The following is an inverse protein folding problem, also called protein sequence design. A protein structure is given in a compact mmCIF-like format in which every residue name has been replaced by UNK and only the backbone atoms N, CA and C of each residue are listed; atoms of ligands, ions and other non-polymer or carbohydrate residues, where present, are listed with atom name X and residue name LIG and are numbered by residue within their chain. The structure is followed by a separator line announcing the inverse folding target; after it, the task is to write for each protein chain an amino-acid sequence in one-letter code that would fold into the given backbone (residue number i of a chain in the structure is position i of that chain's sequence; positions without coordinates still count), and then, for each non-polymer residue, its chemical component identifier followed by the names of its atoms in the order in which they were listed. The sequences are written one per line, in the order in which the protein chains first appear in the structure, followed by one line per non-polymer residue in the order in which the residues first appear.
data_IF_377452180990
#
_entry.id   IF_377452180990
#
_cell.length_a   1.000
_cell.length_b   1.000
_cell.length_c   1.000
_cell.angle_alpha   90.00
_cell.angle_beta   90.00
_cell.angle_gamma   90.00
#
_symmetry.space_group_name_H-M   'P 1'
#
loop_
_entity.id
_entity.type
_entity.pdbx_description
1 polymer ?
#
# COMPACT_ATOMS: atom_id res chain seq x y z
N UNK A 1 17.92 29.45 -17.75
CA UNK A 1 17.97 28.03 -18.60
C UNK A 1 16.73 27.52 -19.17
N UNK A 2 16.87 27.46 -20.51
CA UNK A 2 15.49 27.38 -21.35
C UNK A 2 15.62 25.52 -21.67
N UNK A 3 15.04 24.64 -21.52
CA UNK A 3 14.62 23.29 -21.99
C UNK A 3 13.63 23.31 -22.41
N UNK A 4 13.43 23.58 -23.46
CA UNK A 4 12.70 23.44 -24.91
C UNK A 4 12.60 21.92 -25.47
N UNK A 5 11.38 21.41 -24.78
CA UNK A 5 11.68 19.54 -25.29
C UNK A 5 10.22 19.78 -26.37
N UNK A 6 10.81 19.85 -27.77
CA UNK A 6 10.00 19.20 -28.78
C UNK A 6 9.68 17.67 -28.79
N UNK A 7 8.65 17.05 -28.42
CA UNK A 7 8.57 15.66 -28.20
C UNK A 7 7.82 15.44 -29.95
N UNK A 8 8.01 15.54 -31.24
CA UNK A 8 7.12 14.98 -32.08
C UNK A 8 7.31 13.65 -32.07
N UNK A 9 5.89 12.49 -31.61
CA UNK A 9 5.46 11.57 -31.90
C UNK A 9 4.93 11.27 -33.19
N UNK A 10 6.07 11.30 -33.39
CA UNK A 10 5.64 10.68 -35.68
C UNK A 10 4.58 9.30 -35.32
N UNK A 11 3.31 9.56 -35.39
CA UNK A 11 2.22 8.19 -35.94
C UNK A 11 2.31 6.68 -35.00
N UNK A 12 3.37 7.48 -33.54
CA UNK A 12 3.82 6.52 -32.46
C UNK A 12 2.40 6.27 -31.58
N UNK A 13 2.19 5.51 -31.42
CA UNK A 13 0.55 5.05 -30.73
C UNK A 13 1.56 5.33 -29.62
N UNK A 14 2.17 5.04 -28.99
CA UNK A 14 3.13 4.20 -27.57
C UNK A 14 4.92 5.41 -27.51
N UNK A 15 5.17 5.11 -26.32
CA UNK A 15 6.21 6.06 -25.55
C UNK A 15 6.80 4.55 -24.48
N UNK A 16 8.10 4.55 -24.73
CA UNK A 16 8.78 3.33 -23.57
C UNK A 16 9.74 4.35 -23.04
N UNK A 17 9.34 4.52 -21.74
CA UNK A 17 10.64 4.71 -20.68
C UNK A 17 10.86 3.64 -19.45
N UNK A 18 11.96 3.55 -18.79
CA UNK A 18 12.54 2.93 -17.58
C UNK A 18 11.75 3.78 -16.34
N UNK A 19 11.61 4.78 -16.36
CA UNK A 19 11.83 6.24 -15.35
C UNK A 19 11.02 7.42 -16.37
N UNK A 20 9.91 7.84 -15.61
CA UNK A 20 9.42 9.69 -15.75
C UNK A 20 9.13 9.91 -14.19
N UNK A 21 9.98 11.15 -13.93
CA UNK A 21 9.98 11.84 -13.47
C UNK A 21 9.17 13.34 -13.71
N UNK A 22 7.99 13.49 -12.72
CA UNK A 22 7.35 14.74 -12.61
C UNK A 22 7.78 16.04 -11.72
N UNK A 23 8.48 17.06 -11.79
CA UNK A 23 8.92 17.78 -11.07
C UNK A 23 8.47 19.15 -10.68
N UNK A 24 8.46 19.69 -9.60
CA UNK A 24 8.08 21.22 -9.07
C UNK A 24 9.21 21.99 -9.52
N UNK A 25 8.57 23.57 -9.08
CA UNK A 25 9.61 24.58 -9.63
C UNK A 25 10.90 24.25 -9.22
N UNK A 26 11.07 23.42 -7.84
CA UNK A 26 12.43 23.36 -7.44
C UNK A 26 13.37 22.57 -7.60
N UNK A 27 12.89 21.39 -8.62
CA UNK A 27 13.30 20.62 -9.44
C UNK A 27 12.97 18.99 -8.01
N UNK A 28 12.23 19.28 -7.22
CA UNK A 28 11.64 18.17 -6.77
C UNK A 28 10.98 17.34 -7.14
N UNK A 29 10.87 15.67 -7.07
CA UNK A 29 10.14 14.80 -7.89
C UNK A 29 8.54 15.22 -6.91
N UNK A 30 7.11 15.48 -7.57
CA UNK A 30 6.03 15.39 -7.24
C UNK A 30 5.21 13.82 -7.69
N UNK A 31 6.01 13.25 -8.59
CA UNK A 31 5.58 11.70 -9.17
C UNK A 31 6.99 11.42 -9.78
N UNK A 32 6.63 10.14 -9.87
CA UNK A 32 7.51 8.90 -10.45
C UNK A 32 7.03 7.93 -10.99
N UNK A 33 7.35 7.29 -11.87
CA UNK A 33 6.96 6.10 -12.68
C UNK A 33 7.92 5.37 -12.82
N UNK A 34 7.92 4.03 -12.66
CA UNK A 34 9.37 3.58 -13.39
C UNK A 34 8.95 2.13 -12.91
N UNK A 35 9.79 1.14 -13.59
CA UNK A 35 10.08 -0.21 -13.46
C UNK A 35 11.38 -0.45 -12.45
N UNK A 36 10.93 -1.80 -11.85
CA UNK A 36 11.80 -2.63 -10.62
C UNK A 36 13.10 -1.87 -10.47
N UNK A 37 13.82 -1.52 -11.77
CA UNK A 37 15.45 -1.39 -11.52
C UNK A 37 15.75 0.40 -11.20
N UNK A 38 14.34 0.90 -11.53
CA UNK A 38 14.59 2.55 -11.70
C UNK A 38 13.45 3.25 -10.28
N UNK A 39 12.93 2.27 -9.71
CA UNK A 39 12.18 2.82 -9.16
C UNK A 39 12.53 3.44 -7.32
N UNK A 40 12.62 4.75 -7.12
CA UNK A 40 13.15 5.11 -6.23
C UNK A 40 13.08 4.22 -4.83
N UNK A 41 14.07 4.97 -3.93
CA UNK A 41 13.66 4.41 -2.26
C UNK A 41 12.85 5.27 -1.80
N UNK A 42 11.99 4.77 -0.49
CA UNK A 42 11.26 5.95 0.40
C UNK A 42 12.17 6.87 0.95
N UNK A 43 11.39 8.35 0.68
CA UNK A 43 12.32 9.41 1.42
C UNK A 43 10.88 9.46 2.60
N UNK A 44 11.55 10.07 3.70
CA UNK A 44 10.68 10.06 4.96
C UNK A 44 11.66 10.74 5.98
N UNK A 45 11.08 12.46 6.38
CA UNK A 45 11.37 13.29 6.85
C UNK A 45 13.12 13.83 6.34
N UNK A 46 13.17 13.88 5.14
CA UNK A 46 14.21 13.89 4.16
C UNK A 46 15.01 12.79 4.09
N UNK A 47 14.73 11.56 4.92
CA UNK A 47 15.88 10.64 5.17
C UNK A 47 15.62 9.70 4.27
N UNK A 48 16.63 8.99 3.40
CA UNK A 48 16.32 7.61 2.90
C UNK A 48 16.25 6.75 3.02
N UNK A 49 15.57 5.46 2.64
CA UNK A 49 15.03 3.93 3.30
C UNK A 49 15.52 2.99 2.62
N UNK A 50 15.91 1.73 3.16
CA UNK A 50 16.32 0.80 1.84
C UNK A 50 14.56 0.37 1.89
N UNK A 51 13.91 0.11 0.89
CA UNK A 51 12.85 -0.94 -0.01
C UNK A 51 13.35 -2.35 0.53
N UNK A 52 12.35 -3.12 1.23
CA UNK A 52 12.30 -4.21 0.90
C UNK A 52 12.37 -5.12 -0.30
N UNK A 53 11.55 -4.59 -1.00
CA UNK A 53 11.36 -4.79 -2.40
C UNK A 53 11.22 -3.73 -3.38
N UNK A 54 11.85 -3.90 -4.78
CA UNK A 54 11.93 -3.00 -5.64
C UNK A 54 10.30 -3.20 -6.65
N UNK A 55 9.50 -2.75 -6.20
CA UNK A 55 8.36 -2.71 -7.10
C UNK A 55 8.49 -2.04 -8.43
N UNK A 56 7.64 -2.66 -9.63
CA UNK A 56 7.68 -1.20 -10.41
C UNK A 56 6.01 -0.62 -10.09
N UNK A 57 6.17 0.41 -10.31
CA UNK A 57 4.83 1.44 -10.23
C UNK A 57 5.13 2.73 -10.13
N UNK A 58 4.11 3.58 -9.25
CA UNK A 58 4.49 5.01 -9.57
C UNK A 58 4.91 5.89 -7.59
N UNK A 59 5.19 6.37 -7.68
CA UNK A 59 5.40 6.83 -6.21
C UNK A 59 5.27 8.73 -6.62
N UNK A 60 4.27 8.39 -5.34
CA UNK A 60 4.05 10.52 -5.18
C UNK A 60 4.38 10.93 -4.04
N UNK A 61 5.22 12.17 -3.92
CA UNK A 61 5.41 13.33 -2.69
C UNK A 61 4.83 14.24 -2.30
N UNK A 62 5.42 14.81 -1.07
CA UNK A 62 4.69 16.21 -0.65
C UNK A 62 5.82 17.01 -1.21
N UNK A 63 5.55 18.66 -0.79
CA UNK A 63 6.22 19.66 -1.16
C UNK A 63 7.53 19.88 -0.79
N UNK A 64 7.97 18.74 0.34
CA UNK A 64 9.76 18.78 1.08
C UNK A 64 10.09 17.69 0.41
N UNK A 65 9.36 16.83 -0.47
CA UNK A 65 10.10 15.67 -1.19
C UNK A 65 10.10 14.14 -1.07
N UNK A 66 8.97 14.29 0.78
CA UNK A 66 8.99 12.82 0.98
C UNK A 66 7.96 12.12 0.35
N UNK A 67 8.02 10.88 0.26
CA UNK A 67 7.16 9.88 -0.23
C UNK A 67 5.40 10.02 0.63
N UNK A 68 4.66 10.01 -0.31
CA UNK A 68 3.02 9.97 0.44
C UNK A 68 2.16 9.26 0.06
N UNK A 69 3.01 7.97 -0.36
CA UNK A 69 2.08 6.69 -0.89
C UNK A 69 2.74 6.27 -2.54
N UNK A 70 2.29 5.57 -2.75
CA UNK A 70 2.27 4.94 -4.17
C UNK A 70 1.60 4.01 -4.77
N UNK A 71 1.82 3.31 -6.35
CA UNK A 71 1.25 2.26 -6.32
C UNK A 71 2.56 1.23 -6.73
N UNK A 72 2.39 0.23 -5.78
CA UNK A 72 3.26 -0.67 -5.91
C UNK A 72 2.97 -2.24 -7.01
N UNK A 73 3.63 -2.47 -7.94
CA UNK A 73 3.03 -3.56 -8.53
C UNK A 73 4.29 -4.66 -8.40
N UNK A 74 4.48 -6.04 -7.74
CA UNK A 74 5.44 -6.75 -7.43
C UNK A 74 5.03 -7.75 -8.07
N UNK A 75 6.04 -8.52 -8.83
CA UNK A 75 5.98 -10.31 -9.14
C UNK A 75 7.10 -10.81 -8.66
N UNK A 76 7.25 -11.46 -7.77
CA UNK A 76 8.52 -12.31 -7.62
C UNK A 76 8.40 -13.60 -7.70
N UNK A 77 9.70 -14.41 -6.88
CA UNK A 77 9.84 -15.93 -7.80
C UNK A 77 8.20 -16.75 -6.82
N UNK A 78 7.92 -15.85 -5.34
CA UNK A 78 6.89 -16.78 -4.71
C UNK A 78 5.32 -15.67 -4.97
N UNK A 79 5.22 -14.75 -5.22
CA UNK A 79 4.32 -13.85 -5.12
C UNK A 79 3.94 -12.57 -6.09
N UNK A 80 2.42 -12.62 -6.07
CA UNK A 80 2.19 -11.56 -6.74
C UNK A 80 1.01 -10.25 -6.42
N UNK A 81 1.53 -9.47 -5.92
CA UNK A 81 1.12 -8.33 -5.48
C UNK A 81 1.06 -6.81 -5.91
N UNK A 82 0.37 -6.72 -5.99
CA UNK A 82 -0.60 -4.90 -6.32
C UNK A 82 -1.23 -4.68 -5.24
N UNK A 83 -0.23 -2.90 -5.40
CA UNK A 83 -1.00 -2.59 -3.81
C UNK A 83 -0.86 -1.02 -4.69
N UNK A 84 -2.10 0.20 -3.86
CA UNK A 84 -2.02 1.19 -4.03
C UNK A 84 -2.02 1.64 -2.27
N UNK A 85 -1.17 3.00 -2.01
CA UNK A 85 -1.18 3.22 -0.45
C UNK A 85 -0.79 4.72 -0.85
N UNK A 86 -1.91 5.31 0.63
CA UNK A 86 -1.69 6.80 1.16
C UNK A 86 -1.02 7.12 2.38
N UNK A 87 -0.12 7.30 2.33
CA UNK A 87 0.62 7.48 3.37
C UNK A 87 0.43 8.33 4.91
N UNK A 88 0.53 7.99 5.83
CA UNK A 88 0.90 9.36 7.01
C UNK A 88 2.35 9.73 6.34
N UNK A 89 2.57 10.50 7.04
CA UNK A 89 4.16 11.60 6.93
C UNK A 89 5.30 10.26 7.34
N UNK A 90 5.00 9.51 8.09
CA UNK A 90 5.80 8.40 8.90
C UNK A 90 5.31 7.03 8.33
N UNK A 91 4.08 6.35 7.42
CA UNK A 91 3.79 5.01 7.32
C UNK A 91 2.13 5.51 6.67
N UNK A 92 2.10 3.98 6.10
CA UNK A 92 0.47 4.01 5.18
C UNK A 92 -0.61 4.07 6.32
N UNK A 93 -1.28 5.12 5.76
CA UNK A 93 -2.60 5.46 6.50
C UNK A 93 -3.80 4.46 5.68
N UNK A 94 -3.66 4.68 4.76
CA UNK A 94 -4.77 4.05 4.23
C UNK A 94 -4.02 2.77 2.61
N UNK A 95 -4.10 1.30 2.67
CA UNK A 95 -3.79 0.82 1.73
C UNK A 95 -4.78 -0.16 1.28
N UNK A 96 -4.85 -0.58 -0.34
CA UNK A 96 -5.62 -1.33 -1.16
C UNK A 96 -4.71 -2.44 -1.92
N UNK A 97 -5.01 -3.68 -1.62
CA UNK A 97 -4.62 -4.79 -1.96
C UNK A 97 -4.97 -5.60 -2.86
N UNK A 98 -4.29 -6.56 -3.64
CA UNK A 98 -4.57 -7.43 -3.82
C UNK A 98 -3.25 -8.48 -4.17
N UNK A 99 -3.15 -9.79 -3.40
CA UNK A 99 -2.20 -11.25 -3.83
C UNK A 99 -2.95 -12.51 -4.19
N UNK A 100 -1.99 -12.65 -4.83
CA UNK A 100 -1.92 -14.63 -5.05
C UNK A 100 -0.57 -15.01 -4.93
N UNK A 101 0.03 -16.32 -4.39
CA UNK A 101 1.01 -16.79 -4.70
C UNK A 101 1.12 -17.77 -5.54
N UNK A 102 2.17 -18.22 -6.23
CA UNK A 102 2.49 -18.68 -7.75
C UNK A 102 2.63 -20.63 -7.55
N UNK A 103 3.10 -20.27 -6.30
CA UNK A 103 3.14 -22.35 -5.62
C UNK A 103 2.71 -22.59 -5.12
N UNK A 104 1.57 -21.91 -4.83
CA UNK A 104 0.45 -22.89 -3.91
C UNK A 104 -1.15 -21.76 -4.32
N UNK A 105 -1.83 -21.89 -3.44
CA UNK A 105 -3.49 -21.66 -4.04
C UNK A 105 -4.20 -20.47 -2.99
N UNK A 106 -3.32 -19.70 -2.39
CA UNK A 106 -3.40 -18.80 -1.50
C UNK A 106 -3.88 -17.09 -2.15
N UNK A 107 -4.54 -16.54 -1.84
CA UNK A 107 -4.96 -15.76 -2.14
C UNK A 107 -5.63 -14.43 -1.21
N UNK A 108 -5.82 -13.14 -1.40
CA UNK A 108 -6.19 -11.70 -0.99
C UNK A 108 -6.33 -10.98 -1.58
N UNK A 109 -7.24 -10.01 -1.06
CA UNK A 109 -7.92 -8.98 -1.64
C UNK A 109 -8.50 -7.93 -0.60
N UNK A 110 -7.86 -6.81 -0.84
CA UNK A 110 -8.91 -5.73 0.37
C UNK A 110 -8.08 -3.96 0.12
N UNK A 111 -9.04 -3.75 1.63
CA UNK A 111 -8.50 -2.42 1.91
C UNK A 111 -8.15 -2.61 3.50
N UNK A 112 -7.11 -1.96 4.09
CA UNK A 112 -6.64 -1.64 5.12
C UNK A 112 -6.47 -0.11 5.33
N UNK A 113 -7.00 0.22 6.96
CA UNK A 113 -7.07 1.73 7.35
C UNK A 113 -6.39 1.31 8.77
N UNK A 114 -5.05 2.22 8.60
CA UNK A 114 -4.58 2.23 9.74
C UNK A 114 -4.31 3.70 10.63
N UNK A 115 -4.37 3.64 12.03
CA UNK A 115 -4.05 5.26 12.85
C UNK A 115 -2.92 5.14 12.76
N UNK A 116 -2.38 7.01 12.41
CA UNK A 116 -1.05 7.64 12.89
C UNK A 116 -0.47 7.03 13.69
N UNK A 117 0.48 6.30 13.77
CA UNK A 117 1.58 5.84 15.13
C UNK A 117 2.32 7.47 15.55
N UNK A 118 2.09 7.92 16.69
CA UNK A 118 2.62 9.26 17.13
C UNK A 118 3.71 9.42 18.10
N UNK A 119 4.41 8.07 18.10
CA UNK A 119 6.10 7.52 18.38
C UNK A 119 6.92 8.58 17.31
N UNK A 120 6.26 8.58 16.03
CA UNK A 120 7.23 9.16 14.76
C UNK A 120 8.29 8.16 14.13
N UNK A 121 7.99 6.91 15.01
CA UNK A 121 9.19 6.16 13.87
C UNK A 121 8.32 5.57 12.72
N UNK A 122 9.36 5.71 11.70
CA UNK A 122 9.21 5.18 10.09
C UNK A 122 8.65 4.26 10.21
N UNK A 123 7.57 3.56 8.95
CA UNK A 123 7.02 2.47 8.85
C UNK A 123 6.24 1.86 10.13
N UNK A 124 5.99 2.67 11.24
CA UNK A 124 5.02 1.97 12.39
C UNK A 124 3.82 2.87 12.00
N UNK A 125 2.64 1.93 12.44
CA UNK A 125 0.97 2.40 12.04
C UNK A 125 0.83 1.37 13.15
N UNK A 126 -0.54 1.96 13.54
CA UNK A 126 -1.58 1.44 14.11
C UNK A 126 -2.94 0.42 13.52
N UNK A 127 -2.75 -0.67 12.71
CA UNK A 127 -3.72 -0.91 11.84
C UNK A 127 -4.97 -1.20 12.51
N UNK A 128 -6.15 -0.59 12.18
CA UNK A 128 -7.69 -0.21 12.78
C UNK A 128 -8.68 -1.35 12.00
N UNK A 129 -8.58 -1.32 10.81
CA UNK A 129 -9.78 -1.27 9.94
C UNK A 129 -9.37 -2.29 8.73
N UNK A 130 -9.71 -3.92 8.44
CA UNK A 130 -9.74 -4.51 7.77
C UNK A 130 -10.68 -5.29 7.08
N UNK A 131 -10.67 -4.59 5.87
CA UNK A 131 -12.06 -5.28 5.00
C UNK A 131 -11.73 -5.96 4.05
N UNK A 132 -11.68 -7.50 3.89
CA UNK A 132 -10.46 -7.91 3.16
C UNK A 132 -11.18 -9.63 2.70
N UNK A 133 -10.85 -9.95 1.12
CA UNK A 133 -11.25 -11.55 1.35
C UNK A 133 -9.95 -11.90 0.90
N UNK A 134 -9.72 -13.26 2.09
CA UNK A 134 -8.72 -13.93 1.96
C UNK A 134 -8.98 -15.65 1.93
N UNK A 135 -8.69 -15.93 1.28
CA UNK A 135 -8.63 -17.80 0.78
C UNK A 135 -10.13 -18.59 1.00
N UNK A 136 -10.75 -17.11 0.08
CA UNK A 136 -12.58 -17.21 0.52
C UNK A 136 -12.96 -16.94 1.09
N UNK A 137 -12.71 -16.85 2.29
CA UNK A 137 -13.48 -16.05 3.54
C UNK A 137 -13.56 -14.47 2.88
N UNK A 138 -14.42 -13.53 3.35
CA UNK A 138 -14.62 -12.42 3.08
C UNK A 138 -14.86 -11.89 4.81
N UNK A 139 -14.45 -10.74 5.35
CA UNK A 139 -14.37 -10.13 6.72
C UNK A 139 -14.22 -9.05 6.90
N UNK A 140 -15.01 -8.19 7.79
CA UNK A 140 -14.67 -6.64 8.21
C UNK A 140 -13.94 -6.79 9.34
N UNK A 141 -12.99 -6.47 9.60
CA UNK A 141 -12.76 -6.38 11.00
C UNK A 141 -11.97 -4.74 11.81
N UNK A 142 -12.92 -5.05 13.02
CA UNK A 142 -12.58 -3.87 13.48
C UNK A 142 -11.20 -4.09 14.86
N UNK A 143 -10.27 -3.13 15.02
CA UNK A 143 -9.29 -3.42 16.27
C UNK A 143 -8.98 -2.53 17.08
N UNK A 144 -8.93 -3.03 18.45
CA UNK A 144 -8.27 -1.66 19.36
C UNK A 144 -7.27 -1.06 18.70
N UNK A 145 -7.30 -0.02 19.75
CA UNK A 145 -5.50 0.78 19.63
C UNK A 145 -4.23 0.04 19.92
N UNK A 146 -4.31 -1.36 20.31
CA UNK A 146 -2.93 -2.14 20.49
C UNK A 146 -3.31 -3.63 19.38
N UNK A 147 -4.35 -3.28 18.50
CA UNK A 147 -4.67 -3.66 17.18
C UNK A 147 -5.27 -5.54 17.76
N UNK A 148 -5.84 -5.52 18.65
CA UNK A 148 -7.07 -6.41 19.23
C UNK A 148 -8.10 -6.53 18.53
N UNK A 149 -8.36 -7.54 17.52
CA UNK A 149 -9.86 -7.51 16.98
C UNK A 149 -10.60 -6.89 18.23
N UNK A 150 -12.01 -6.66 17.90
CA UNK A 150 -13.11 -6.02 18.98
C UNK A 150 -14.39 -6.25 18.34
N UNK A 151 -14.66 -6.24 17.00
CA UNK A 151 -15.48 -6.26 16.24
C UNK A 151 -15.51 -7.14 14.95
N UNK A 152 -15.36 -8.68 14.52
CA UNK A 152 -15.68 -8.97 13.30
C UNK A 152 -16.45 -9.61 12.50
N UNK A 153 -17.56 -8.63 11.28
CA UNK A 153 -18.09 -9.20 10.48
C UNK A 153 -17.53 -10.43 9.41
N UNK A 154 -17.87 -11.62 9.05
CA UNK A 154 -17.43 -12.42 8.84
C UNK A 154 -18.59 -13.23 7.47
N UNK A 155 -17.92 -13.96 6.48
CA UNK A 155 -18.60 -15.14 5.59
C UNK A 155 -17.46 -16.13 5.71
N UNK A 156 -17.32 -16.94 6.16
CA UNK A 156 -16.58 -17.84 5.91
C UNK A 156 -16.71 -18.65 4.11
N UNK A 157 -15.87 -19.37 4.02
CA UNK A 157 -15.71 -20.08 2.58
C UNK A 157 -16.73 -21.15 2.12
N UNK A 158 -17.67 -21.40 3.27
CA UNK A 158 -18.80 -22.59 2.81
C UNK A 158 -19.84 -21.55 3.00
N UNK A 159 -19.72 -20.26 2.83
CA UNK A 159 -21.02 -19.47 3.09
C UNK A 159 -21.82 -19.54 4.66
N UNK A 160 -21.09 -19.71 5.46
CA UNK A 160 -21.75 -19.54 6.77
C UNK A 160 -21.22 -17.89 7.35
N UNK A 161 -22.34 -17.00 7.60
CA UNK A 161 -22.28 -16.19 8.08
C UNK A 161 -21.96 -15.50 9.78
N UNK A 162 -21.05 -14.84 10.12
CA UNK A 162 -20.87 -14.52 12.01
C UNK A 162 -20.67 -13.03 12.31
N UNK A 163 -21.22 -12.74 13.62
CA UNK A 163 -20.53 -11.60 13.79
C UNK A 163 -19.76 -12.01 15.39
N UNK A 164 -18.89 -11.56 15.26
CA UNK A 164 -18.32 -11.97 16.93
C UNK A 164 -17.57 -10.92 17.25
N UNK A 165 -17.65 -10.64 18.56
CA UNK A 165 -17.46 -9.51 19.53
C UNK A 165 -16.49 -9.97 20.48
N UNK A 166 -15.36 -9.27 21.02
CA UNK A 166 -14.22 -9.66 21.57
C UNK A 166 -14.10 -8.98 22.87
N UNK A 167 -13.80 -9.21 24.25
CA UNK A 167 -13.61 -8.46 25.41
C UNK A 167 -12.59 -7.63 25.46
N UNK A 168 -11.72 -6.59 26.28
CA UNK A 168 -10.84 -6.01 26.62
C UNK A 168 -9.83 -7.17 26.61
N UNK A 169 -9.95 -7.87 26.93
CA UNK A 169 -8.61 -9.69 26.51
C UNK A 169 -8.69 -9.64 25.45
N UNK A 170 -9.08 -9.78 24.67
CA UNK A 170 -9.18 -10.31 23.27
C UNK A 170 -9.78 -11.65 23.60
N UNK A 171 -10.46 -12.18 24.25
CA UNK A 171 -11.24 -12.91 24.60
C UNK A 171 -13.03 -12.99 23.74
N UNK A 172 -13.49 -13.70 23.07
CA UNK A 172 -14.64 -14.03 22.34
C UNK A 172 -15.49 -13.66 23.88
N UNK A 173 -16.22 -12.95 23.50
CA UNK A 173 -17.45 -12.26 24.33
C UNK A 173 -19.09 -12.76 23.32
N UNK A 174 -18.81 -12.78 23.02
CA UNK A 174 -20.21 -12.61 22.44
C UNK A 174 -20.02 -12.91 20.43
N UNK A 175 -21.01 -14.05 20.17
CA UNK A 175 -21.14 -14.52 18.69
C UNK A 175 -22.49 -14.80 18.43
N UNK A 176 -22.84 -14.52 17.16
CA UNK A 176 -23.99 -14.99 16.43
C UNK A 176 -23.53 -15.59 14.54
#
# INVERSE_FOLDING_TARGET
MACIVYLYLDNRQNFNAKRININDASGKNRVVIANTDHIPQPIIAGKTYKRAYAPAGLIFYDRNGDERGGLAITDNEDTNLNALAFDYQNADAIGILAQDNKNDNYFRAGLLINDKDLSGKPGHNINRINLLTENGNAALVMKDNNEIPRIILKVDSLGNPSIEMFDKSGKLNWKQ
#
